data_IF_802347434231
#
_entry.id   IF_802347434231
#
_cell.length_a   1.000
_cell.length_b   1.000
_cell.length_c   1.000
_cell.angle_alpha   90.00
_cell.angle_beta   90.00
_cell.angle_gamma   90.00
#
_symmetry.space_group_name_H-M   'P 1'
#
loop_
_entity.id
_entity.type
_entity.pdbx_description
1 polymer ?
#
# COMPACT_ATOMS: atom_id res chain seq x y z
N UNK A 1 29.91 22.73 1.76
CA UNK A 1 28.60 23.77 1.19
C UNK A 1 29.19 24.10 0.59
N UNK A 2 29.53 23.99 -1.37
CA UNK A 2 30.29 24.36 -2.12
C UNK A 2 29.35 24.86 -3.51
N UNK A 3 27.65 24.19 -3.46
CA UNK A 3 26.79 23.32 -3.95
C UNK A 3 26.11 24.44 -4.36
N UNK A 4 25.76 25.63 -3.88
CA UNK A 4 24.78 26.55 -3.78
C UNK A 4 25.03 27.87 -4.57
N UNK A 5 26.19 27.66 -5.05
CA UNK A 5 26.68 29.84 -5.99
C UNK A 5 26.11 29.45 -7.52
N UNK A 6 25.98 28.08 -8.13
CA UNK A 6 25.70 28.40 -9.42
C UNK A 6 23.64 28.29 -9.16
N UNK A 7 22.88 28.10 -8.61
CA UNK A 7 21.83 27.79 -8.32
C UNK A 7 21.35 29.45 -7.94
N UNK A 8 22.43 29.83 -7.00
CA UNK A 8 21.90 31.11 -6.71
C UNK A 8 21.88 32.50 -7.76
N UNK A 9 22.84 31.76 -8.83
CA UNK A 9 22.60 32.76 -9.90
C UNK A 9 21.83 33.10 -10.94
N UNK A 10 21.45 31.94 -10.73
CA UNK A 10 19.68 31.87 -11.64
C UNK A 10 18.33 31.65 -10.90
N UNK A 11 18.36 32.01 -9.67
CA UNK A 11 17.46 31.61 -8.87
C UNK A 11 16.51 33.40 -9.04
N UNK A 12 15.16 33.25 -9.26
CA UNK A 12 14.20 34.25 -8.96
C UNK A 12 14.48 34.80 -7.49
N UNK A 13 14.59 36.53 -7.54
CA UNK A 13 14.74 37.20 -6.15
C UNK A 13 13.34 37.06 -5.66
N UNK A 14 13.07 37.12 -4.50
CA UNK A 14 12.05 37.41 -3.67
C UNK A 14 10.72 38.11 -4.44
N UNK A 15 11.53 39.62 -4.61
CA UNK A 15 10.94 40.56 -5.66
C UNK A 15 10.09 40.66 -6.81
N UNK A 16 10.83 39.53 -7.43
CA UNK A 16 10.63 39.46 -8.86
C UNK A 16 9.40 38.18 -8.71
N UNK A 17 9.11 37.27 -8.10
CA UNK A 17 8.68 36.07 -7.52
C UNK A 17 6.96 37.00 -8.36
N UNK A 18 6.12 36.57 -8.53
CA UNK A 18 4.52 36.18 -8.75
C UNK A 18 3.74 36.28 -7.76
N UNK A 19 3.15 37.24 -7.25
CA UNK A 19 2.39 36.63 -5.90
C UNK A 19 2.09 35.00 -5.29
N UNK A 20 1.94 34.61 -6.32
CA UNK A 20 1.18 32.91 -5.85
C UNK A 20 1.59 32.35 -7.24
N UNK A 21 2.54 31.01 -7.15
CA UNK A 21 2.60 30.02 -8.13
C UNK A 21 1.37 28.98 -8.06
N UNK A 22 0.99 28.45 -9.09
CA UNK A 22 -0.03 27.41 -9.23
C UNK A 22 0.46 25.97 -9.68
N UNK A 23 0.18 24.91 -9.52
CA UNK A 23 0.33 23.44 -10.06
C UNK A 23 -0.73 22.84 -9.44
N UNK A 24 -0.74 21.91 -11.34
CA UNK A 24 -1.79 20.77 -11.25
C UNK A 24 -0.74 19.62 -10.77
N UNK A 25 -1.24 18.47 -10.14
CA UNK A 25 -1.13 17.15 -9.52
C UNK A 25 -1.99 16.12 -9.94
N UNK A 26 -1.12 14.86 -10.62
CA UNK A 26 -1.75 13.96 -10.53
C UNK A 26 -0.97 13.00 -10.44
N UNK A 27 -1.82 11.56 -10.12
CA UNK A 27 -1.20 10.36 -9.68
C UNK A 27 0.42 10.08 -10.57
N UNK A 28 0.21 10.80 -11.99
CA UNK A 28 1.74 9.95 -12.64
C UNK A 28 2.48 11.08 -12.74
N UNK A 29 2.56 12.45 -11.65
CA UNK A 29 3.78 13.13 -11.62
C UNK A 29 4.78 12.64 -10.69
N UNK A 30 5.47 13.59 -11.56
CA UNK A 30 6.87 13.31 -10.49
C UNK A 30 7.26 14.35 -8.84
N UNK A 31 6.59 14.36 -9.00
CA UNK A 31 6.09 15.08 -7.23
C UNK A 31 5.37 14.60 -6.84
N UNK A 32 5.66 14.19 -5.31
CA UNK A 32 4.33 13.33 -4.33
C UNK A 32 4.45 14.53 -3.24
N UNK A 33 3.27 14.38 -2.57
CA UNK A 33 2.89 14.90 -1.06
C UNK A 33 4.15 14.20 -0.06
N UNK A 34 5.23 13.87 0.55
CA UNK A 34 5.72 13.51 1.60
C UNK A 34 4.48 13.41 2.33
N UNK A 35 4.07 11.91 3.47
CA UNK A 35 3.22 11.74 4.28
C UNK A 35 3.45 12.44 5.41
N UNK A 36 4.83 12.71 6.10
CA UNK A 36 5.63 12.75 7.57
C UNK A 36 5.38 14.23 7.21
N UNK A 37 5.98 15.11 6.07
CA UNK A 37 6.06 16.42 6.52
C UNK A 37 5.00 17.29 6.03
N UNK A 38 4.48 16.45 5.25
CA UNK A 38 3.48 17.42 4.23
C UNK A 38 3.71 18.04 3.66
N UNK A 39 5.38 17.75 2.96
CA UNK A 39 6.15 18.85 1.71
C UNK A 39 5.53 18.11 0.33
N UNK A 40 5.40 18.74 -0.61
CA UNK A 40 5.26 18.52 -1.73
C UNK A 40 6.93 18.15 -2.23
N UNK A 41 7.65 16.91 -2.55
CA UNK A 41 9.07 16.65 -3.05
C UNK A 41 8.35 16.39 -4.29
N UNK A 42 9.80 16.68 -5.52
CA UNK A 42 10.51 16.10 -6.35
C UNK A 42 10.73 14.51 -6.53
N UNK A 43 10.34 13.93 -7.53
CA UNK A 43 10.39 12.06 -7.20
C UNK A 43 12.29 12.18 -7.27
N UNK A 44 12.89 13.36 -7.80
CA UNK A 44 14.58 13.10 -7.57
C UNK A 44 14.86 14.26 -6.60
N UNK A 45 15.87 14.10 -6.26
CA UNK A 45 16.30 15.12 -5.12
C UNK A 45 17.44 15.45 -5.80
N UNK A 46 18.02 15.02 -6.53
CA UNK A 46 19.69 15.67 -6.93
C UNK A 46 19.88 16.63 -7.09
N UNK A 47 20.87 17.20 -6.51
CA UNK A 47 21.31 19.25 -6.57
C UNK A 47 21.89 19.30 -7.78
N UNK A 48 21.92 19.72 -8.84
CA UNK A 48 23.04 20.04 -9.40
C UNK A 48 24.45 21.09 -9.11
N UNK A 49 25.33 20.58 -9.19
CA UNK A 49 26.84 20.72 -8.97
C UNK A 49 27.12 21.44 -9.52
N UNK A 50 27.25 21.33 -10.63
CA UNK A 50 28.04 22.07 -11.71
C UNK A 50 27.02 22.30 -13.08
N UNK A 51 26.94 23.33 -13.92
CA UNK A 51 26.62 23.95 -14.67
C UNK A 51 26.32 22.91 -16.10
N UNK A 52 26.91 21.99 -15.83
CA UNK A 52 26.54 20.96 -17.00
C UNK A 52 25.62 19.68 -16.67
N UNK A 53 25.42 19.27 -15.36
CA UNK A 53 24.40 19.05 -14.48
C UNK A 53 22.95 19.32 -14.65
N UNK A 54 23.47 20.90 -14.26
CA UNK A 54 22.10 21.87 -14.22
C UNK A 54 21.24 21.89 -15.47
N UNK A 55 22.11 22.53 -16.95
CA UNK A 55 21.56 21.79 -18.03
C UNK A 55 20.90 20.73 -18.12
N UNK A 56 21.35 19.64 -18.29
CA UNK A 56 20.74 17.89 -17.91
C UNK A 56 19.89 17.88 -17.56
N UNK A 57 19.88 18.25 -16.19
CA UNK A 57 18.32 18.23 -15.29
C UNK A 57 17.38 18.54 -16.31
N UNK A 58 17.15 19.76 -16.46
CA UNK A 58 16.27 21.13 -17.30
C UNK A 58 16.23 20.13 -18.36
N UNK A 59 16.78 19.66 -19.20
CA UNK A 59 16.60 18.83 -20.86
C UNK A 59 15.65 17.40 -19.97
N UNK A 60 16.23 17.02 -19.12
CA UNK A 60 15.27 15.46 -18.88
C UNK A 60 14.04 16.21 -17.98
N UNK A 61 13.95 17.58 -17.62
CA UNK A 61 12.85 18.17 -17.36
C UNK A 61 11.70 18.67 -18.47
N UNK A 62 12.50 18.67 -19.44
CA UNK A 62 11.60 19.23 -20.83
C UNK A 62 11.16 17.50 -21.61
N UNK A 63 12.07 16.79 -21.16
CA UNK A 63 11.30 15.68 -21.89
C UNK A 63 10.32 14.95 -20.78
N UNK A 64 9.36 15.24 -20.23
CA UNK A 64 8.64 14.65 -19.72
C UNK A 64 8.15 12.72 -19.87
N UNK A 65 8.61 12.04 -20.33
CA UNK A 65 8.21 10.92 -21.27
C UNK A 65 9.75 10.06 -21.16
N UNK A 66 10.89 10.91 -20.56
CA UNK A 66 11.68 9.96 -20.53
C UNK A 66 11.76 8.99 -18.61
N UNK A 67 12.59 8.41 -18.67
CA UNK A 67 12.16 7.53 -17.20
C UNK A 67 12.76 7.97 -16.58
N UNK A 68 13.40 8.84 -16.66
CA UNK A 68 14.48 10.27 -15.95
C UNK A 68 13.57 10.84 -14.85
N UNK A 69 13.64 10.66 -13.54
CA UNK A 69 12.86 11.55 -12.41
C UNK A 69 13.78 12.92 -12.76
N UNK A 70 13.10 14.00 -12.55
CA UNK A 70 12.95 16.01 -12.26
C UNK A 70 13.32 15.89 -11.31
N UNK A 71 14.60 16.96 -10.50
CA UNK A 71 14.53 17.34 -9.45
C UNK A 71 13.41 18.45 -9.26
N UNK A 72 13.13 18.79 -10.43
CA UNK A 72 12.24 20.16 -10.12
C UNK A 72 10.88 20.01 -10.26
N UNK A 73 10.12 20.70 -9.33
CA UNK A 73 8.71 20.69 -9.07
C UNK A 73 7.68 21.95 -10.17
N UNK A 74 7.38 21.48 -11.16
CA UNK A 74 6.92 22.31 -12.26
C UNK A 74 5.69 23.19 -11.71
N UNK A 75 5.74 24.76 -11.64
CA UNK A 75 4.65 25.28 -11.27
C UNK A 75 4.32 26.66 -12.11
N UNK A 76 3.35 27.45 -12.18
CA UNK A 76 2.69 28.21 -12.95
C UNK A 76 2.21 29.58 -12.35
N UNK A 77 2.67 30.86 -12.90
CA UNK A 77 2.30 31.90 -12.36
C UNK A 77 0.72 32.64 -12.74
N UNK A 78 0.16 31.81 -13.61
CA UNK A 78 -0.79 32.30 -14.09
C UNK A 78 -1.78 30.28 -13.97
N UNK A 79 -2.65 30.61 -13.20
CA UNK A 79 -3.94 29.81 -12.78
C UNK A 79 -4.67 28.63 -14.22
N UNK A 80 -4.85 29.62 -15.10
CA UNK A 80 -5.28 28.89 -15.77
C UNK A 80 -4.32 28.49 -16.83
N UNK A 81 -3.48 28.78 -16.78
CA UNK A 81 -1.90 27.60 -17.43
C UNK A 81 -1.78 26.67 -16.72
N UNK A 82 -1.86 26.30 -15.36
CA UNK A 82 -1.87 25.21 -14.50
C UNK A 82 -3.42 24.23 -15.05
N UNK A 83 -4.46 24.93 -15.10
CA UNK A 83 -5.67 23.93 -14.90
C UNK A 83 -5.73 23.80 -16.71
N UNK A 84 -5.02 24.34 -17.57
CA UNK A 84 -4.91 24.03 -19.08
C UNK A 84 -4.17 22.57 -19.18
N UNK A 85 -2.97 22.95 -18.28
CA UNK A 85 -1.99 21.94 -18.47
C UNK A 85 -2.49 20.51 -17.67
N UNK A 86 -2.98 20.47 -16.64
CA UNK A 86 -4.02 19.59 -15.53
C UNK A 86 -4.58 18.58 -17.30
N UNK A 87 -5.72 19.42 -17.75
CA UNK A 87 -6.71 18.92 -18.73
C UNK A 87 -5.89 18.54 -19.93
N UNK A 88 -4.84 19.44 -20.56
CA UNK A 88 -3.97 18.17 -21.53
C UNK A 88 -3.43 17.15 -20.96
N UNK A 89 -3.14 16.96 -19.92
CA UNK A 89 -2.77 15.47 -19.39
C UNK A 89 -4.10 14.54 -18.96
N UNK A 90 -4.99 14.65 -18.58
CA UNK A 90 -6.26 14.36 -18.79
C UNK A 90 -6.35 13.90 -20.66
N UNK A 91 -7.05 14.75 -21.25
CA UNK A 91 -6.58 14.17 -22.46
C UNK A 91 -5.77 13.46 -23.14
N UNK A 92 -4.28 13.34 -22.96
CA UNK A 92 -3.34 12.26 -23.33
C UNK A 92 -3.91 11.22 -22.46
N UNK A 93 -4.06 10.98 -21.10
CA UNK A 93 -4.31 9.95 -20.54
C UNK A 93 -5.71 9.23 -21.11
N UNK A 94 -6.53 9.85 -20.91
CA UNK A 94 -7.64 8.90 -22.15
C UNK A 94 -7.59 8.55 -23.83
N UNK A 95 -6.47 8.87 -24.31
CA UNK A 95 -6.07 8.66 -25.34
C UNK A 95 -5.11 7.32 -25.40
N UNK A 96 -4.05 7.55 -24.46
CA UNK A 96 -3.40 6.51 -23.86
C UNK A 96 -3.65 5.10 -23.87
N UNK A 97 -4.80 4.90 -23.00
CA UNK A 97 -4.99 4.45 -22.42
C UNK A 97 -7.02 4.24 -22.61
N UNK A 98 -7.86 3.11 -23.25
CA UNK A 98 -8.94 2.70 -23.30
C UNK A 98 -9.55 2.38 -22.53
N UNK A 99 -9.05 2.08 -21.29
CA UNK A 99 -9.27 1.31 -20.04
C UNK A 99 -8.86 2.18 -18.85
N UNK A 100 -8.65 3.98 -18.71
CA UNK A 100 -8.22 5.00 -17.55
C UNK A 100 -9.54 4.63 -16.92
N UNK A 101 -9.40 4.26 -15.32
CA UNK A 101 -10.59 4.40 -14.65
C UNK A 101 -10.92 5.77 -14.54
N UNK A 102 -12.04 6.20 -14.33
CA UNK A 102 -12.35 7.48 -13.91
C UNK A 102 -11.61 7.59 -12.95
N UNK A 103 -11.71 6.88 -11.98
CA UNK A 103 -11.43 7.01 -10.25
C UNK A 103 -9.70 7.40 -10.36
N UNK A 104 -9.03 7.47 -11.34
CA UNK A 104 -7.33 7.34 -11.36
C UNK A 104 -7.22 8.67 -11.64
N UNK A 105 -8.22 9.53 -12.19
CA UNK A 105 -7.91 11.14 -13.12
C UNK A 105 -8.80 11.85 -11.55
N UNK A 106 -7.75 11.15 -10.29
CA UNK A 106 -7.64 12.52 -9.22
C UNK A 106 -6.56 13.59 -9.59
N UNK A 107 -7.22 14.77 -9.93
CA UNK A 107 -6.62 16.04 -10.35
C UNK A 107 -7.20 16.76 -9.04
N UNK A 108 -5.78 17.26 -8.66
CA UNK A 108 -5.69 18.64 -7.70
C UNK A 108 -4.61 19.43 -8.19
N UNK A 109 -5.70 20.85 -7.88
CA UNK A 109 -4.70 22.38 -8.34
C UNK A 109 -4.01 22.64 -6.44
N UNK A 110 -2.78 23.29 -6.46
CA UNK A 110 -2.24 23.65 -5.49
C UNK A 110 -1.93 25.38 -5.91
N UNK A 111 -2.14 26.03 -4.72
CA UNK A 111 -1.76 27.21 -4.90
C UNK A 111 -0.69 27.40 -3.80
N UNK A 112 0.82 28.23 -4.20
CA UNK A 112 1.53 28.60 -3.69
C UNK A 112 2.45 30.27 -3.02
N UNK A 113 2.22 30.09 -1.81
CA UNK A 113 1.92 31.94 -1.59
C UNK A 113 3.69 31.77 -1.58
N UNK A 114 4.04 32.80 -2.77
CA UNK A 114 5.35 32.92 -2.88
C UNK A 114 6.20 34.15 -2.10
N UNK A 115 5.30 34.61 -1.13
CA UNK A 115 5.50 35.71 0.20
C UNK A 115 6.16 34.69 1.09
N UNK A 116 6.08 33.26 1.75
CA UNK A 116 6.00 32.50 2.06
C UNK A 116 7.44 31.71 1.86
N UNK A 117 7.98 31.66 0.77
CA UNK A 117 9.17 30.83 -0.10
C UNK A 117 10.61 31.29 1.05
N UNK A 118 11.05 29.99 1.70
CA UNK A 118 12.09 30.13 2.66
C UNK A 118 13.35 30.57 1.74
N UNK A 119 14.29 31.22 2.24
CA UNK A 119 15.62 31.17 1.58
C UNK A 119 16.28 29.98 0.86
N UNK A 120 15.81 28.45 1.56
CA UNK A 120 16.50 27.33 1.33
C UNK A 120 15.59 27.01 -0.15
N UNK A 121 15.12 27.43 -0.70
CA UNK A 121 14.24 27.15 -1.38
C UNK A 121 14.11 27.77 -3.13
N UNK A 122 15.51 27.14 -3.91
CA UNK A 122 15.66 27.56 -5.26
C UNK A 122 14.33 27.59 -6.60
N UNK A 123 13.67 29.07 -6.86
CA UNK A 123 12.77 29.27 -7.51
C UNK A 123 13.52 29.51 -8.60
N UNK A 124 13.06 29.02 -9.67
CA UNK A 124 13.68 28.88 -11.29
C UNK A 124 12.61 29.62 -12.24
N UNK A 125 12.85 31.15 -12.94
CA UNK A 125 11.91 30.86 -14.36
C UNK A 125 12.48 29.91 -15.14
N UNK A 126 11.55 29.26 -15.72
CA UNK A 126 12.06 28.15 -16.82
C UNK A 126 12.39 28.64 -17.88
N UNK A 127 11.75 29.77 -18.64
CA UNK A 127 11.95 30.52 -19.88
C UNK A 127 13.30 31.08 -19.60
N UNK A 128 13.39 31.69 -18.72
CA UNK A 128 14.92 32.56 -18.76
C UNK A 128 15.85 31.35 -18.40
N UNK A 129 15.45 30.56 -17.61
CA UNK A 129 16.82 29.05 -17.82
C UNK A 129 16.91 28.80 -18.87
N UNK A 130 16.15 28.41 -19.80
CA UNK A 130 16.43 27.87 -21.21
C UNK A 130 17.52 28.69 -21.79
N UNK A 131 16.95 29.87 -22.06
CA UNK A 131 17.39 30.91 -22.69
C UNK A 131 19.12 31.47 -22.02
N UNK A 132 18.95 31.91 -20.99
CA UNK A 132 20.35 31.62 -20.30
C UNK A 132 21.19 30.68 -20.18
N UNK A 133 21.07 29.66 -20.31
CA UNK A 133 21.88 28.74 -20.59
C UNK A 133 22.03 28.03 -22.06
N UNK A 134 21.19 28.73 -23.32
CA UNK A 134 21.32 28.33 -24.05
C UNK A 134 21.56 27.04 -24.66
N UNK A 135 20.07 26.38 -23.84
CA UNK A 135 19.58 24.92 -24.29
C UNK A 135 18.56 24.69 -25.71
N UNK A 136 18.99 23.96 -26.22
CA UNK A 136 18.40 23.99 -27.52
C UNK A 136 17.62 22.71 -28.05
N UNK A 137 16.26 22.47 -27.23
CA UNK A 137 16.05 21.11 -27.29
C UNK A 137 14.74 21.03 -28.05
N UNK A 138 14.28 20.31 -29.15
CA UNK A 138 13.06 20.55 -29.85
C UNK A 138 11.69 20.53 -29.12
N UNK A 139 12.07 20.28 -27.86
CA UNK A 139 10.31 20.16 -26.43
C UNK A 139 10.40 21.72 -26.20
N UNK A 140 11.23 22.67 -26.35
CA UNK A 140 11.08 24.19 -25.65
C UNK A 140 9.96 24.59 -26.47
N UNK A 141 9.38 24.21 -27.33
CA UNK A 141 7.87 24.73 -27.96
C UNK A 141 6.65 24.53 -27.17
N UNK A 142 7.01 23.27 -25.59
CA UNK A 142 6.09 23.03 -25.04
C UNK A 142 6.39 23.88 -23.49
N UNK A 143 6.96 24.40 -23.45
CA UNK A 143 7.57 25.28 -22.51
C UNK A 143 6.82 26.98 -22.36
N UNK A 144 6.29 26.88 -21.51
CA UNK A 144 5.11 28.43 -21.20
C UNK A 144 6.04 28.96 -20.38
N UNK A 145 5.53 30.47 -21.23
CA UNK A 145 6.44 31.88 -20.92
C UNK A 145 6.24 31.73 -18.88
N UNK A 146 4.73 31.31 -18.25
CA UNK A 146 4.56 31.36 -16.69
C UNK A 146 5.19 30.36 -16.34
N UNK A 147 6.35 29.41 -16.49
CA UNK A 147 6.49 28.15 -16.02
C UNK A 147 7.51 28.75 -14.90
N UNK A 148 7.49 28.25 -13.78
CA UNK A 148 8.49 27.88 -12.47
C UNK A 148 8.71 26.41 -12.37
N UNK A 149 10.03 26.67 -12.15
CA UNK A 149 10.70 25.28 -11.30
C UNK A 149 11.42 25.51 -9.88
N UNK A 150 10.62 24.64 -9.08
CA UNK A 150 11.19 24.55 -8.03
C UNK A 150 11.65 23.60 -7.69
N UNK A 151 13.09 23.65 -7.08
CA UNK A 151 13.81 22.44 -6.67
C UNK A 151 13.84 21.79 -5.61
N UNK A 152 13.61 20.54 -5.64
CA UNK A 152 13.97 19.38 -4.49
C UNK A 152 12.12 19.64 -3.84
N UNK A 153 12.05 20.20 -3.10
CA UNK A 153 10.91 20.60 -2.13
C UNK A 153 9.62 21.95 -2.53
N UNK A 154 8.41 21.76 -2.01
CA UNK A 154 7.69 22.65 -1.55
C UNK A 154 7.28 22.77 0.00
N UNK A 155 7.90 23.24 0.59
CA UNK A 155 7.38 23.23 2.22
C UNK A 155 5.84 23.33 2.47
N UNK A 156 5.35 22.55 3.13
CA UNK A 156 4.02 22.66 3.76
C UNK A 156 3.27 24.13 3.84
N UNK A 157 4.07 24.94 4.42
CA UNK A 157 3.44 26.27 4.86
C UNK A 157 3.78 27.19 3.65
N UNK A 158 3.95 27.42 2.45
CA UNK A 158 3.80 27.76 1.40
C UNK A 158 2.68 27.42 0.36
N UNK A 159 2.49 26.15 1.14
CA UNK A 159 1.33 25.48 0.34
C UNK A 159 -0.43 25.77 0.99
N UNK A 160 -1.60 26.71 -0.09
CA UNK A 160 -2.55 26.93 0.08
C UNK A 160 -3.02 25.74 -0.25
N UNK A 161 -3.41 24.98 -0.14
CA UNK A 161 -4.10 23.88 -0.71
C UNK A 161 -5.59 24.11 -0.76
N UNK A 162 -5.94 24.31 -2.07
CA UNK A 162 -7.08 25.18 -2.67
C UNK A 162 -7.46 23.34 -3.64
N UNK A 163 -7.58 22.27 -3.27
CA UNK A 163 -7.64 21.02 -3.81
C UNK A 163 -9.24 21.34 -4.27
N UNK A 164 -8.84 21.74 -5.71
CA UNK A 164 -9.88 22.07 -6.75
C UNK A 164 -9.49 20.47 -7.47
N UNK A 165 -10.46 19.54 -7.19
CA UNK A 165 -11.07 18.18 -7.77
C UNK A 165 -11.41 18.47 -8.99
N UNK A 166 -10.91 18.06 -10.54
CA UNK A 166 -11.33 17.86 -11.63
C UNK A 166 -12.56 16.74 -11.54
N UNK A 167 -13.71 17.11 -11.78
CA UNK A 167 -14.51 16.28 -12.04
C UNK A 167 -15.09 16.26 -13.43
N UNK A 168 -14.81 15.32 -14.35
CA UNK A 168 -15.56 15.71 -15.77
C UNK A 168 -16.90 15.73 -15.49
N UNK A 169 -17.75 16.55 -16.36
CA UNK A 169 -18.86 17.13 -16.04
C UNK A 169 -19.68 16.10 -17.18
N UNK A 170 -21.28 15.04 -16.60
CA UNK A 170 -21.92 14.60 -17.44
C UNK A 170 -22.58 14.97 -18.73
N UNK A 171 -22.29 16.33 -18.56
CA UNK A 171 -23.13 17.22 -19.57
C UNK A 171 -21.63 17.75 -20.90
N UNK A 172 -20.86 16.97 -20.80
CA UNK A 172 -19.53 17.31 -21.85
C UNK A 172 -18.48 18.51 -21.88
N UNK A 173 -19.25 19.53 -20.26
CA UNK A 173 -18.87 20.36 -19.60
C UNK A 173 -17.15 20.01 -19.00
N UNK A 174 -16.05 21.10 -19.23
CA UNK A 174 -14.85 20.55 -17.61
C UNK A 174 -14.91 21.45 -16.93
N UNK A 175 -15.08 21.39 -16.11
CA UNK A 175 -14.98 22.24 -14.93
C UNK A 175 -14.08 21.51 -13.72
N UNK A 176 -13.00 22.61 -13.12
CA UNK A 176 -12.92 22.38 -11.77
C UNK A 176 -13.92 22.32 -10.43
N UNK A 177 -14.33 21.37 -9.47
CA UNK A 177 -15.22 22.02 -8.39
C UNK A 177 -14.13 22.05 -7.60
N UNK A 178 -14.19 23.71 -7.04
CA UNK A 178 -13.60 23.89 -5.61
C UNK A 178 -14.36 22.92 -4.24
N UNK A 179 -13.89 22.15 -4.03
CA UNK A 179 -13.74 21.58 -2.67
C UNK A 179 -13.39 22.95 -1.86
N UNK A 180 -13.94 23.43 -0.51
CA UNK A 180 -13.51 24.32 0.43
C UNK A 180 -12.16 23.32 1.28
N UNK A 181 -10.54 23.44 1.08
CA UNK A 181 -10.04 22.78 2.24
C UNK A 181 -10.39 22.24 3.44
N UNK A 182 -10.51 21.82 3.94
CA UNK A 182 -10.33 21.10 5.38
C UNK A 182 -9.13 21.82 5.68
N UNK A 183 -8.43 22.84 6.28
CA UNK A 183 -7.45 23.90 7.03
C UNK A 183 -6.83 22.09 7.61
N UNK A 184 -5.37 22.37 7.52
CA UNK A 184 -4.05 22.16 7.81
C UNK A 184 -4.77 21.36 9.40
N UNK A 185 -5.55 21.91 10.25
CA UNK A 185 -6.06 21.32 11.74
C UNK A 185 -7.13 20.46 11.48
N UNK A 186 -8.22 21.00 10.23
CA UNK A 186 -9.10 19.65 10.34
C UNK A 186 -8.51 18.38 10.05
N UNK A 187 -7.33 18.52 8.51
CA UNK A 187 -6.49 17.49 8.07
C UNK A 187 -6.07 16.14 9.58
N UNK A 188 -5.70 17.05 10.12
CA UNK A 188 -4.54 16.46 11.33
C UNK A 188 -5.66 15.70 12.33
N UNK A 189 -6.90 16.74 12.60
CA UNK A 189 -8.15 16.31 12.92
C UNK A 189 -8.89 14.19 12.82
N UNK A 190 -8.91 14.77 10.96
CA UNK A 190 -9.35 13.88 10.67
C UNK A 190 -8.53 12.42 10.37
N UNK A 191 -7.20 12.90 10.53
CA UNK A 191 -6.23 11.99 10.41
C UNK A 191 -5.98 11.56 12.04
N UNK A 192 -5.99 12.03 13.21
CA UNK A 192 -5.96 11.38 14.40
C UNK A 192 -7.70 10.18 14.34
N UNK A 193 -8.66 10.61 13.83
CA UNK A 193 -9.98 10.44 14.26
C UNK A 193 -9.24 9.27 12.87
N UNK A 194 -9.25 8.68 12.22
CA UNK A 194 -9.07 7.78 11.29
C UNK A 194 -7.76 7.42 11.99
N UNK A 195 -7.04 7.16 12.73
CA UNK A 195 -6.00 6.17 13.80
C UNK A 195 -7.39 5.69 14.74
N UNK A 196 -7.64 6.75 15.30
CA UNK A 196 -8.90 6.28 16.61
C UNK A 196 -9.74 4.77 16.01
N UNK A 197 -10.39 5.25 15.01
CA UNK A 197 -10.74 4.35 13.91
C UNK A 197 -10.74 2.65 13.46
N UNK A 198 -9.12 3.13 13.12
CA UNK A 198 -8.12 2.31 12.89
C UNK A 198 -7.83 1.11 14.58
N UNK A 199 -7.29 1.55 15.56
CA UNK A 199 -7.22 1.21 16.75
C UNK A 199 -8.31 0.71 17.34
N UNK A 200 -9.79 0.96 16.74
CA UNK A 200 -11.03 0.53 18.09
C UNK A 200 -11.52 -0.69 16.70
N UNK A 201 -11.02 -0.55 15.23
CA UNK A 201 -10.80 -1.86 14.69
C UNK A 201 -10.05 -3.27 15.13
N UNK A 202 -8.98 -2.79 15.51
CA UNK A 202 -7.41 -3.57 15.99
C UNK A 202 -8.02 -4.12 17.29
N UNK A 203 -8.57 -3.32 18.78
CA UNK A 203 -9.21 -3.74 19.58
C UNK A 203 -10.43 -5.10 19.21
N UNK A 204 -11.20 -4.61 18.86
CA UNK A 204 -12.21 -4.75 18.65
C UNK A 204 -11.96 -6.74 18.10
N UNK A 205 -10.49 -7.02 16.97
CA UNK A 205 -10.33 -7.57 16.47
C UNK A 205 -9.51 -8.85 17.43
N UNK A 206 -8.88 -8.30 18.58
CA UNK A 206 -8.35 -8.27 19.82
C UNK A 206 -9.36 -9.27 20.75
N UNK A 207 -10.72 -8.36 20.84
CA UNK A 207 -11.57 -8.61 21.53
C UNK A 207 -11.91 -10.40 21.10
N UNK A 208 -12.71 -10.70 19.90
CA UNK A 208 -12.68 -11.20 19.14
C UNK A 208 -12.13 -12.49 19.42
N UNK A 209 -10.55 -12.52 19.16
CA UNK A 209 -9.68 -13.16 19.61
C UNK A 209 -9.44 -13.60 20.66
N UNK A 210 -9.47 -13.17 21.87
CA UNK A 210 -10.00 -13.37 23.22
C UNK A 210 -10.48 -14.31 23.81
N UNK A 211 -11.93 -14.11 22.98
CA UNK A 211 -13.07 -14.97 23.29
C UNK A 211 -13.18 -16.31 22.64
N UNK A 212 -12.52 -16.05 21.14
CA UNK A 212 -12.09 -17.45 20.43
C UNK A 212 -11.24 -18.56 21.69
N UNK A 213 -10.27 -18.06 21.92
CA UNK A 213 -9.07 -18.53 22.73
C UNK A 213 -9.65 -19.35 23.93
N UNK A 214 -10.59 -18.76 24.81
CA UNK A 214 -11.04 -18.92 25.99
C UNK A 214 -12.57 -19.96 25.77
N UNK A 215 -13.03 -19.86 24.66
CA UNK A 215 -13.93 -21.50 24.33
C UNK A 215 -13.15 -22.40 23.54
N UNK A 216 -11.92 -21.91 23.00
CA UNK A 216 -11.38 -23.40 22.94
C UNK A 216 -10.40 -23.35 23.88
N UNK A 217 -10.10 -23.05 24.51
CA UNK A 217 -9.86 -23.70 26.40
C UNK A 217 -10.60 -24.42 26.99
N UNK A 218 -12.04 -23.52 26.85
CA UNK A 218 -13.57 -24.58 27.89
C UNK A 218 -13.43 -25.75 27.34
N UNK A 219 -13.55 -25.82 25.88
CA UNK A 219 -13.93 -27.03 25.28
C UNK A 219 -12.68 -28.07 25.59
N UNK A 220 -11.75 -28.01 25.47
CA UNK A 220 -10.55 -28.50 25.55
C UNK A 220 -10.19 -29.27 27.18
N UNK A 221 -10.55 -28.36 27.79
CA UNK A 221 -10.74 -28.65 29.24
C UNK A 221 -11.87 -29.71 29.76
N UNK A 222 -13.20 -29.28 29.55
CA UNK A 222 -14.77 -30.53 28.99
C UNK A 222 -14.08 -31.94 28.23
N UNK A 223 -13.12 -31.63 27.10
CA UNK A 223 -12.73 -33.18 26.77
C UNK A 223 -11.90 -33.98 27.22
N UNK A 224 -10.62 -33.13 27.84
CA UNK A 224 -10.08 -33.41 28.96
C UNK A 224 -10.53 -34.46 29.88
N UNK A 225 -11.35 -33.53 30.85
CA UNK A 225 -12.64 -34.55 31.74
C UNK A 225 -13.38 -35.88 31.91
N UNK A 226 -13.88 -35.26 30.46
CA UNK A 226 -14.62 -36.42 29.85
C UNK A 226 -13.46 -37.53 30.00
N UNK A 227 -12.35 -37.82 28.94
CA UNK A 227 -11.59 -38.61 28.83
C UNK A 227 -11.13 -39.13 30.28
N UNK A 228 -10.92 -38.19 31.42
CA UNK A 228 -10.27 -38.77 32.92
C UNK A 228 -11.56 -39.53 33.29
N UNK A 229 -13.18 -39.13 33.25
CA UNK A 229 -13.75 -39.92 33.76
C UNK A 229 -14.60 -41.55 32.94
N UNK A 230 -13.52 -41.87 31.84
CA UNK A 230 -14.01 -43.40 31.25
C UNK A 230 -15.15 -43.03 30.49
N UNK A 231 -15.85 -41.85 30.29
CA UNK A 231 -17.12 -41.81 29.25
C UNK A 231 -16.35 -41.84 27.73
N UNK A 232 -17.07 -42.74 27.18
CA UNK A 232 -17.13 -42.97 25.80
C UNK A 232 -17.42 -42.05 24.76
N UNK A 233 -16.91 -40.74 24.81
CA UNK A 233 -16.99 -39.80 23.84
C UNK A 233 -17.03 -40.16 22.55
N UNK A 234 -18.37 -40.03 21.82
CA UNK A 234 -18.69 -40.52 20.30
C UNK A 234 -17.60 -40.15 19.58
N UNK A 235 -16.86 -40.83 18.25
CA UNK A 235 -15.90 -40.32 17.95
C UNK A 235 -16.63 -39.09 16.92
N UNK A 236 -17.19 -38.87 16.37
CA UNK A 236 -17.56 -37.82 15.40
C UNK A 236 -17.61 -36.29 16.43
N UNK A 237 -17.73 -36.21 17.69
CA UNK A 237 -17.60 -35.29 18.58
C UNK A 237 -15.98 -35.01 18.81
N UNK A 238 -15.45 -35.99 19.06
CA UNK A 238 -13.90 -35.61 19.35
C UNK A 238 -12.91 -34.90 17.73
N UNK A 239 -13.69 -35.47 16.69
CA UNK A 239 -13.44 -35.07 14.94
C UNK A 239 -13.92 -33.60 15.09
N UNK A 240 -15.37 -33.35 15.57
CA UNK A 240 -15.33 -31.87 15.70
C UNK A 240 -14.83 -30.93 16.53
N UNK A 241 -14.77 -31.54 17.59
CA UNK A 241 -13.86 -30.55 18.48
C UNK A 241 -12.18 -30.19 18.04
N UNK A 242 -11.53 -31.50 17.36
CA UNK A 242 -10.45 -30.88 17.23
C UNK A 242 -10.35 -30.25 15.82
N UNK A 243 -11.28 -30.30 15.26
CA UNK A 243 -11.36 -29.32 13.51
C UNK A 243 -11.52 -27.77 14.18
N UNK A 244 -12.50 -27.74 15.25
CA UNK A 244 -12.76 -26.26 15.92
C UNK A 244 -11.79 -25.45 16.08
N UNK A 245 -10.97 -26.28 16.98
CA UNK A 245 -9.37 -25.90 17.68
C UNK A 245 -8.54 -25.81 16.59
N UNK A 246 -7.99 -26.36 16.14
CA UNK A 246 -7.46 -26.17 14.47
C UNK A 246 -7.49 -25.40 13.50
N UNK A 247 -9.28 -24.64 13.26
CA UNK A 247 -9.45 -23.52 12.74
C UNK A 247 -9.39 -22.34 13.81
N UNK A 248 -9.68 -22.53 14.86
CA UNK A 248 -9.50 -21.76 15.38
C UNK A 248 -7.72 -21.33 16.01
N UNK A 249 -6.62 -22.00 15.90
CA UNK A 249 -5.58 -21.99 15.54
C UNK A 249 -5.10 -21.33 14.26
N UNK A 250 -5.63 -21.68 13.43
CA UNK A 250 -5.35 -21.28 12.01
C UNK A 250 -5.77 -19.59 11.82
N UNK A 251 -6.97 -19.16 12.55
CA UNK A 251 -7.64 -17.90 12.63
C UNK A 251 -6.59 -17.11 13.63
N UNK A 252 -6.11 -17.42 14.56
CA UNK A 252 -5.62 -16.65 15.52
C UNK A 252 -3.89 -16.16 14.52
N UNK A 253 -3.25 -17.34 13.98
CA UNK A 253 -2.02 -17.09 13.42
C UNK A 253 -2.29 -16.34 12.04
N UNK A 254 -3.05 -16.27 11.22
CA UNK A 254 -3.82 -15.20 10.35
C UNK A 254 -4.04 -13.98 10.85
N UNK A 255 -4.43 -13.69 11.76
CA UNK A 255 -4.49 -12.42 13.14
C UNK A 255 -3.72 -11.67 13.48
N UNK A 256 -3.01 -12.56 13.97
CA UNK A 256 -1.30 -11.97 14.82
C UNK A 256 -0.94 -11.51 13.54
N UNK A 257 -0.30 -12.18 12.47
CA UNK A 257 0.48 -11.38 11.01
C UNK A 257 -0.54 -10.54 10.84
N UNK A 258 -1.59 -10.51 10.57
CA UNK A 258 -2.13 -8.88 9.98
C UNK A 258 -2.01 -7.80 11.15
N UNK A 259 -1.85 -8.52 12.16
CA UNK A 259 -1.50 -7.20 13.46
C UNK A 259 0.05 -6.92 13.20
N UNK A 260 0.99 -7.69 12.94
CA UNK A 260 2.56 -7.64 13.56
C UNK A 260 2.68 -8.10 14.72
N UNK A 261 2.02 -9.11 15.27
CA UNK A 261 2.60 -9.53 16.45
C UNK A 261 2.96 -11.56 16.33
N UNK A 262 4.35 -11.32 16.61
CA UNK A 262 5.10 -12.60 16.54
C UNK A 262 4.72 -13.54 17.53
N UNK A 263 3.73 -14.54 17.52
CA UNK A 263 3.16 -15.48 18.41
C UNK A 263 4.39 -16.43 18.39
N UNK A 264 5.21 -15.98 19.84
CA UNK A 264 6.56 -17.15 20.28
C UNK A 264 5.60 -18.08 20.75
N UNK A 265 6.04 -19.22 20.08
CA UNK A 265 5.42 -20.47 20.74
C UNK A 265 6.32 -21.07 21.95
N UNK A 266 5.83 -21.01 23.38
CA UNK A 266 6.53 -21.86 24.76
C UNK A 266 6.90 -22.99 24.01
N UNK A 267 8.00 -24.15 23.64
CA UNK A 267 7.42 -25.13 23.52
C UNK A 267 7.09 -25.88 24.37
N UNK A 268 5.91 -26.57 24.26
CA UNK A 268 5.64 -27.80 24.51
C UNK A 268 6.08 -28.93 22.91
N UNK A 269 7.23 -29.48 23.81
CA UNK A 269 7.63 -30.42 21.69
C UNK A 269 6.46 -31.65 21.81
N UNK A 270 5.54 -30.79 20.71
CA UNK A 270 4.90 -31.88 20.00
C UNK A 270 5.79 -32.82 19.03
N UNK A 271 6.77 -32.90 18.95
CA UNK A 271 7.32 -33.37 17.85
C UNK A 271 7.67 -34.65 17.87
N UNK A 272 6.70 -35.33 18.90
CA UNK A 272 6.70 -37.08 18.86
C UNK A 272 5.11 -37.60 19.28
N UNK A 273 4.13 -37.05 18.23
CA UNK A 273 2.86 -37.31 18.26
C UNK A 273 2.21 -37.96 16.97
N UNK A 274 2.88 -39.50 17.26
CA UNK A 274 2.85 -40.29 15.78
C UNK A 274 1.38 -40.60 16.22
N UNK A 275 0.17 -40.13 15.56
CA UNK A 275 -0.91 -40.96 15.20
C UNK A 275 -1.26 -41.92 14.54
N UNK A 276 -0.75 -42.86 14.94
CA UNK A 276 -1.22 -44.27 14.94
C UNK A 276 -2.83 -44.16 14.90
N UNK A 277 -3.40 -44.43 13.46
CA UNK A 277 -4.70 -45.26 13.77
C UNK A 277 -4.57 -46.50 13.08
N UNK A 278 -5.08 -47.42 15.03
CA UNK A 278 -5.19 -48.86 14.33
C UNK A 278 -6.84 -49.21 14.74
N UNK A 279 -7.79 -49.30 13.60
CA UNK A 279 -8.97 -49.65 13.94
C UNK A 279 -9.37 -50.88 14.80
N UNK A 280 -9.58 -50.71 16.10
CA UNK A 280 -10.32 -51.76 17.20
C UNK A 280 -11.41 -52.18 16.45
N UNK A 281 -11.33 -53.37 15.49
CA UNK A 281 -12.24 -53.83 14.23
C UNK A 281 -12.92 -54.72 15.66
N UNK A 282 -14.25 -54.14 16.24
CA UNK A 282 -15.27 -55.05 16.83
C UNK A 282 -16.01 -55.66 15.41
N UNK A 283 -15.76 -57.33 15.40
CA UNK A 283 -16.91 -57.56 13.89
C UNK A 283 -17.89 -57.12 14.00
N UNK A 284 -18.75 -56.43 14.60
CA UNK A 284 -20.27 -56.47 14.21
C UNK A 284 -20.70 -55.19 13.96
N UNK A 285 -19.80 -54.29 13.34
CA UNK A 285 -20.73 -52.76 12.99
C UNK A 285 -19.96 -52.21 11.70
N UNK A 286 -21.03 -52.41 11.21
CA UNK A 286 -21.50 -51.65 9.47
C UNK A 286 -20.79 -49.98 9.70
N UNK A 287 -19.66 -49.74 9.65
CA UNK A 287 -19.98 -47.89 9.75
C UNK A 287 -19.08 -47.60 7.90
N UNK A 288 -19.59 -46.36 8.08
CA UNK A 288 -19.27 -45.81 6.38
C UNK A 288 -18.13 -45.35 5.43
N UNK A 289 -17.75 -46.04 4.94
CA UNK A 289 -16.17 -46.12 4.64
C UNK A 289 -15.71 -44.44 4.40
N UNK A 290 -14.99 -43.90 4.48
CA UNK A 290 -14.19 -42.88 4.60
C UNK A 290 -13.04 -43.07 3.25
N UNK A 291 -14.09 -41.99 2.48
CA UNK A 291 -13.81 -41.98 0.80
C UNK A 291 -12.65 -41.80 0.54
N UNK A 292 -11.87 -41.84 -0.43
CA UNK A 292 -10.84 -41.47 -1.07
C UNK A 292 -11.12 -39.47 -1.16
N UNK A 293 -12.58 -39.32 -1.81
CA UNK A 293 -12.73 -37.84 -1.90
C UNK A 293 -12.94 -37.27 -0.87
N UNK A 294 -13.21 -37.14 0.46
CA UNK A 294 -13.11 -36.84 2.13
C UNK A 294 -11.41 -36.67 2.47
N UNK A 295 -10.84 -37.46 2.02
CA UNK A 295 -9.22 -37.49 2.43
C UNK A 295 -8.72 -36.28 1.01
N UNK A 296 -8.53 -36.50 0.06
CA UNK A 296 -9.16 -35.31 -0.83
C UNK A 296 -8.87 -33.89 -0.78
N UNK A 297 -10.57 -33.51 0.05
CA UNK A 297 -11.03 -32.62 0.27
C UNK A 297 -9.90 -31.83 1.66
N UNK A 298 -9.63 -33.14 2.41
CA UNK A 298 -8.80 -32.21 3.66
C UNK A 298 -7.42 -31.73 3.37
N UNK A 299 -6.65 -32.98 2.53
CA UNK A 299 -5.34 -32.36 1.71
C UNK A 299 -5.77 -31.13 1.14
N UNK A 300 -6.49 -30.56 0.67
CA UNK A 300 -6.78 -29.64 -0.65
C UNK A 300 -6.91 -28.53 0.33
N UNK A 301 -8.07 -28.54 1.55
CA UNK A 301 -7.83 -27.83 2.60
C UNK A 301 -6.94 -27.39 2.96
N UNK A 302 -5.52 -27.95 3.99
CA UNK A 302 -4.48 -28.26 4.16
C UNK A 302 -3.50 -27.00 3.22
N UNK A 303 -3.65 -27.61 2.03
CA UNK A 303 -2.77 -26.54 0.59
C UNK A 303 -2.92 -25.17 0.62
N UNK A 304 -4.41 -24.52 1.17
CA UNK A 304 -4.89 -23.69 0.86
C UNK A 304 -4.68 -22.39 1.43
N UNK A 305 -4.18 -22.84 2.92
CA UNK A 305 -3.15 -21.83 3.63
C UNK A 305 -1.73 -22.19 3.63
N UNK A 306 -1.46 -20.93 3.11
CA UNK A 306 -0.12 -20.44 2.98
C UNK A 306 0.99 -20.96 4.09
N UNK A 307 1.22 -22.48 4.48
CA UNK A 307 1.99 -22.56 5.11
C UNK A 307 3.54 -23.16 4.80
N UNK A 308 4.43 -22.81 4.48
CA UNK A 308 5.37 -23.42 4.71
C UNK A 308 5.69 -24.40 5.01
N UNK A 309 5.72 -26.07 4.52
CA UNK A 309 6.02 -26.96 5.39
C UNK A 309 7.08 -27.12 6.40
N UNK A 310 7.65 -27.51 7.31
CA UNK A 310 8.42 -27.54 8.01
C UNK A 310 9.24 -28.90 8.34
N UNK A 311 9.32 -30.10 7.16
CA UNK A 311 9.60 -30.92 7.55
C UNK A 311 8.50 -32.38 6.47
N UNK A 312 9.19 -33.26 5.73
CA UNK A 312 8.36 -34.34 5.26
C UNK A 312 6.82 -34.96 6.15
N UNK A 313 5.91 -35.37 5.87
CA UNK A 313 5.06 -36.13 6.67
C UNK A 313 5.37 -37.30 6.27
N UNK A 314 5.82 -38.47 6.24
CA UNK A 314 6.17 -39.86 6.20
C UNK A 314 4.64 -40.82 6.47
N UNK A 315 3.60 -41.12 5.67
CA UNK A 315 3.00 -41.82 6.06
C UNK A 315 3.05 -43.10 4.68
N UNK A 316 3.57 -44.32 5.97
CA UNK A 316 3.83 -45.83 5.69
C UNK A 316 2.36 -46.19 6.27
N UNK A 317 2.43 -46.60 4.90
CA UNK A 317 0.54 -47.62 4.63
C UNK A 317 1.61 -49.15 5.38
N UNK A 318 0.95 -50.19 6.08
CA UNK A 318 1.75 -51.13 6.40
C UNK A 318 0.94 -52.69 5.92
N UNK A 319 0.99 -53.16 4.87
CA UNK A 319 0.10 -53.85 4.12
C UNK A 319 0.65 -55.76 4.31
N UNK A 320 1.29 -56.05 5.30
CA UNK A 320 1.63 -57.23 5.88
C UNK A 320 0.69 -57.95 6.93
N UNK A 321 -0.24 -58.95 6.24
CA UNK A 321 -1.50 -59.38 6.91
C UNK A 321 -1.44 -60.70 5.64
N UNK A 322 -0.97 -61.36 6.03
CA UNK A 322 -0.38 -62.79 5.10
C UNK A 322 -1.36 -63.50 4.62
N UNK A 323 -1.85 -64.18 3.62
CA UNK A 323 -2.35 -65.51 3.06
C UNK A 323 -1.73 -66.50 3.74
N UNK A 324 -1.73 -66.78 4.47
CA UNK A 324 -1.22 -68.54 4.80
C UNK A 324 -2.29 -69.52 6.25
N UNK A 325 -3.77 -69.87 5.79
CA UNK A 325 -4.32 -70.87 6.42
C UNK A 325 -5.40 -71.89 5.19
N UNK A 326 -4.98 -72.26 4.40
CA UNK A 326 -6.11 -73.15 3.59
C UNK A 326 -5.18 -74.24 3.33
N UNK A 327 -5.35 -75.23 4.20
CA UNK A 327 -4.82 -76.70 4.17
C UNK A 327 -5.92 -77.13 3.99
N UNK A 328 -6.49 -78.10 2.46
CA UNK A 328 -6.85 -78.92 2.01
C UNK A 328 -8.77 -79.53 3.39
#
# INVERSE_FOLDING_TARGET
MASSDILDHYACRNDSLPPSLWRSNDPSSQAHVNETSLHLQAACQTIPETLDELKQALIHHLNWYSGVASPFISTFSDQEDAENWALKKVKNLKKAAHFVDEKSLDLSLYEFDTARVTDYTWVLHFRTMIDRLGIDDPNIKFVTKNEYLILNFVPSTVTKVSELQYRPSVFGGHFFQVYPTKTAKTAKEDRVDAMFRQSARDLSAIQSMSENILLASKLSEAFCTSLESGQTVPEMVRFKLLSLALSSLIELSCMSKSLGLELKSRHARYDNIKISYHPKVSPDEKNPKVTAAQISALKKAWNIGNLKPLGPLNLEIDDSFGMENLKM
#
